data_IF_512427908429
#
_entry.id   IF_512427908429
#
_cell.length_a   1.000
_cell.length_b   1.000
_cell.length_c   1.000
_cell.angle_alpha   90.00
_cell.angle_beta   90.00
_cell.angle_gamma   90.00
#
_symmetry.space_group_name_H-M   'P 1'
#
loop_
_entity.id
_entity.type
_entity.pdbx_description
1 polymer ?
#
# COMPACT_ATOMS: atom_id res chain seq x y z
N UNK A 1 6.46 -15.24 -73.22
CA UNK A 1 5.78 -14.02 -72.34
C UNK A 1 5.14 -14.75 -70.98
N UNK A 2 5.72 -14.50 -70.14
CA UNK A 2 5.04 -15.61 -68.70
C UNK A 2 4.52 -14.73 -67.45
N UNK A 3 3.30 -14.86 -67.33
CA UNK A 3 2.79 -13.87 -66.58
C UNK A 3 3.06 -14.13 -65.34
N UNK A 4 3.38 -13.76 -63.71
CA UNK A 4 3.21 -14.17 -62.77
C UNK A 4 2.31 -13.94 -62.13
N UNK A 5 1.62 -14.51 -61.44
CA UNK A 5 -0.11 -13.94 -60.62
C UNK A 5 0.88 -14.00 -59.59
N UNK A 6 0.43 -13.19 -58.55
CA UNK A 6 0.62 -12.55 -57.19
C UNK A 6 -0.40 -13.15 -56.43
N UNK A 7 -0.27 -14.06 -55.57
CA UNK A 7 -1.14 -14.57 -54.61
C UNK A 7 -1.09 -13.43 -53.19
N UNK A 8 -2.14 -12.30 -53.39
CA UNK A 8 -2.40 -11.92 -52.03
C UNK A 8 -2.95 -12.56 -50.86
N UNK A 9 -1.88 -12.54 -49.89
CA UNK A 9 -2.89 -13.35 -48.39
C UNK A 9 -3.44 -12.28 -47.71
N UNK A 10 -4.34 -12.35 -47.42
CA UNK A 10 -5.27 -11.40 -46.72
C UNK A 10 -5.03 -11.81 -45.40
N UNK A 11 -4.40 -10.65 -44.91
CA UNK A 11 -3.68 -10.62 -43.16
C UNK A 11 -5.18 -9.84 -42.64
N UNK A 12 -6.15 -11.39 -41.82
CA UNK A 12 -7.01 -10.66 -40.66
C UNK A 12 -6.38 -10.05 -40.06
N UNK A 13 -7.26 -8.79 -39.70
CA UNK A 13 -6.61 -8.10 -38.76
C UNK A 13 -6.69 -8.17 -37.15
N UNK A 14 -5.54 -8.29 -36.42
CA UNK A 14 -6.52 -8.43 -35.17
C UNK A 14 -6.90 -7.41 -33.87
N UNK A 15 -7.90 -7.26 -33.47
CA UNK A 15 -8.24 -6.37 -33.19
C UNK A 15 -7.78 -6.94 -31.62
N UNK A 16 -7.12 -5.75 -30.90
CA UNK A 16 -6.79 -6.24 -29.22
C UNK A 16 -8.17 -6.53 -28.47
N UNK A 17 -8.62 -7.16 -28.19
CA UNK A 17 -8.97 -7.16 -26.72
C UNK A 17 -9.38 -6.11 -25.97
N UNK A 18 -10.40 -5.51 -25.65
CA UNK A 18 -10.33 -4.26 -24.47
C UNK A 18 -10.36 -5.42 -23.35
N UNK A 19 -9.26 -5.48 -22.94
CA UNK A 19 -8.89 -5.56 -21.49
C UNK A 19 -9.98 -4.61 -20.82
N UNK A 20 -10.78 -4.80 -19.77
CA UNK A 20 -11.76 -4.15 -19.12
C UNK A 20 -10.97 -3.51 -17.80
N UNK A 21 -10.01 -1.58 -18.43
CA UNK A 21 -9.34 -1.67 -17.59
C UNK A 21 -10.32 -1.78 -16.00
N UNK A 22 -9.82 -2.47 -15.11
CA UNK A 22 -10.05 -2.53 -13.97
C UNK A 22 -9.63 -1.61 -13.44
N UNK A 23 -10.87 -0.82 -12.61
CA UNK A 23 -10.30 0.76 -11.83
C UNK A 23 -9.33 0.11 -10.65
N UNK A 24 -8.12 0.37 -10.67
CA UNK A 24 -7.82 -0.18 -9.72
C UNK A 24 -7.02 0.47 -8.30
N UNK A 25 -7.06 0.07 -7.21
CA UNK A 25 -6.47 0.87 -5.82
C UNK A 25 -4.92 0.50 -5.93
N UNK A 26 -4.30 1.44 -5.92
CA UNK A 26 -2.65 1.63 -5.44
C UNK A 26 -2.51 2.13 -4.02
N UNK A 27 -1.76 1.70 -3.61
CA UNK A 27 -1.41 1.66 -1.92
C UNK A 27 0.07 2.43 -2.06
N UNK A 28 -0.07 3.50 -1.15
CA UNK A 28 1.45 4.28 -1.22
C UNK A 28 1.83 4.32 0.31
N UNK A 29 3.24 4.51 0.67
CA UNK A 29 3.43 4.19 2.02
C UNK A 29 4.38 5.36 2.23
N UNK A 30 4.34 6.23 3.17
CA UNK A 30 5.47 7.33 3.56
C UNK A 30 5.09 7.31 5.11
N UNK A 31 6.35 7.93 5.41
CA UNK A 31 6.56 8.48 6.68
C UNK A 31 7.04 9.87 7.28
N UNK A 32 6.24 10.27 7.75
CA UNK A 32 5.95 11.80 8.58
C UNK A 32 6.10 12.03 9.98
N UNK A 33 6.78 12.99 10.41
CA UNK A 33 7.38 13.04 11.91
C UNK A 33 6.99 14.41 12.42
N UNK A 34 5.89 14.93 13.05
CA UNK A 34 5.83 16.20 13.19
C UNK A 34 6.24 16.54 14.41
N UNK A 35 6.60 15.25 15.62
CA UNK A 35 7.15 15.99 16.73
C UNK A 35 8.84 15.67 16.65
N UNK A 36 9.51 16.53 17.27
CA UNK A 36 11.73 16.76 17.08
C UNK A 36 11.79 15.78 18.17
N UNK A 37 12.49 14.87 17.44
CA UNK A 37 13.51 13.56 18.32
C UNK A 37 12.49 12.52 18.36
N UNK A 38 11.17 12.55 17.66
CA UNK A 38 10.12 11.69 17.70
C UNK A 38 9.42 10.22 16.18
N UNK A 39 11.06 9.68 15.78
CA UNK A 39 10.60 9.04 15.17
C UNK A 39 11.43 7.75 14.83
N UNK A 40 11.04 7.01 14.39
CA UNK A 40 11.02 5.62 13.42
C UNK A 40 12.10 5.65 12.52
N UNK A 41 13.26 5.10 12.23
CA UNK A 41 14.18 5.69 10.68
C UNK A 41 14.00 4.14 10.06
N UNK A 42 12.70 3.90 9.55
CA UNK A 42 12.16 2.82 8.43
C UNK A 42 12.92 2.88 7.07
N UNK A 43 13.92 1.94 6.88
CA UNK A 43 14.78 2.28 5.76
C UNK A 43 14.17 2.39 4.03
N UNK A 44 14.61 3.27 3.65
CA UNK A 44 13.53 3.33 2.14
C UNK A 44 13.27 2.48 1.23
N UNK A 45 14.16 1.41 1.22
CA UNK A 45 14.04 0.14 0.81
C UNK A 45 13.11 -0.81 1.81
N UNK A 46 12.64 -1.10 2.90
CA UNK A 46 11.35 -1.60 3.57
C UNK A 46 10.29 -1.35 3.04
N UNK A 47 10.37 0.13 2.72
CA UNK A 47 8.99 1.21 2.75
C UNK A 47 9.09 0.55 1.38
N UNK A 48 9.76 0.44 0.50
CA UNK A 48 9.80 -0.11 -0.87
C UNK A 48 8.91 -1.78 -1.05
N UNK A 49 9.34 -2.32 -0.62
CA UNK A 49 8.76 -3.78 -0.27
C UNK A 49 7.47 -3.83 0.51
N UNK A 50 7.46 -3.18 1.62
CA UNK A 50 6.02 -3.20 1.91
C UNK A 50 4.94 -2.61 1.27
N UNK A 51 5.81 -1.38 0.55
CA UNK A 51 4.53 -1.12 -0.88
C UNK A 51 4.02 -1.99 -1.92
N UNK A 52 5.22 -3.10 -2.10
CA UNK A 52 4.97 -3.53 -3.47
C UNK A 52 3.75 -5.16 -2.69
N UNK A 53 4.31 -5.27 -1.63
CA UNK A 53 4.04 -6.47 -0.74
C UNK A 53 1.88 -6.14 -0.35
N UNK A 54 1.49 -4.72 -0.09
CA UNK A 54 0.30 -4.40 -0.24
C UNK A 54 -0.37 -4.22 -1.49
N UNK A 55 0.54 -4.04 -2.58
CA UNK A 55 -0.05 -3.49 -3.64
C UNK A 55 -0.75 -5.22 -4.11
N UNK A 56 0.57 -5.99 -3.97
CA UNK A 56 0.26 -7.75 -4.76
C UNK A 56 -0.61 -8.49 -4.00
N UNK A 57 -1.50 -8.11 -2.94
CA UNK A 57 -1.97 -8.32 -2.48
C UNK A 57 -3.93 -7.94 -3.08
N UNK A 58 -4.00 -7.17 -4.30
CA UNK A 58 -4.62 -6.97 -4.90
C UNK A 58 -6.03 -7.06 -4.34
N UNK A 59 -6.25 -6.12 -2.92
CA UNK A 59 -7.31 -5.66 -2.19
C UNK A 59 -7.88 -4.66 -2.64
N UNK A 60 -9.17 -4.65 -2.58
CA UNK A 60 -10.55 -3.33 -2.64
C UNK A 60 -10.87 -2.78 -1.83
N UNK A 61 -11.41 -1.72 -1.87
CA UNK A 61 -12.04 -1.17 -0.57
C UNK A 61 -13.26 -0.50 -1.30
N UNK A 62 -13.95 -1.45 -1.08
CA UNK A 62 -15.39 -1.06 -2.15
C UNK A 62 -15.93 0.42 -1.26
N UNK A 63 -15.95 1.02 -0.25
CA UNK A 63 -16.12 1.80 0.37
C UNK A 63 -15.56 3.10 -0.40
N UNK A 64 -14.39 2.89 -1.12
CA UNK A 64 -13.55 4.08 -1.58
C UNK A 64 -14.06 4.09 -3.14
N UNK A 65 -14.17 2.79 -3.75
CA UNK A 65 -14.21 3.03 -5.15
C UNK A 65 -15.92 3.25 -5.24
N UNK A 66 -16.83 3.44 -4.38
CA UNK A 66 -17.76 3.94 -4.25
C UNK A 66 -17.92 5.96 -4.45
N UNK A 67 -17.08 5.89 -3.43
CA UNK A 67 -16.92 7.56 -2.96
C UNK A 67 -16.01 8.10 -4.53
N UNK A 68 -15.20 7.44 -5.22
CA UNK A 68 -14.51 7.91 -6.42
C UNK A 68 -15.40 7.36 -7.59
N UNK A 69 -16.35 7.02 -8.06
CA UNK A 69 -17.51 7.03 -8.68
C UNK A 69 -16.58 5.28 -9.78
N UNK A 70 -15.94 4.52 -8.98
CA UNK A 70 -15.33 3.32 -9.87
C UNK A 70 -13.75 4.29 -10.31
N UNK A 71 -13.80 5.09 -9.82
CA UNK A 71 -11.93 5.34 -10.74
C UNK A 71 -10.93 5.00 -9.55
N UNK A 72 -9.68 5.05 -10.71
CA UNK A 72 -8.80 4.99 -9.86
C UNK A 72 -8.38 6.00 -8.86
N UNK A 73 -8.10 4.87 -7.56
CA UNK A 73 -7.21 5.91 -6.50
C UNK A 73 -6.33 5.33 -6.23
N UNK A 74 -5.94 6.27 -5.19
CA UNK A 74 -4.60 5.78 -4.34
C UNK A 74 -5.28 5.40 -2.61
N UNK A 75 -4.89 4.39 -2.15
CA UNK A 75 -4.54 4.34 -0.85
C UNK A 75 -3.61 5.00 -0.03
N UNK A 76 -3.18 5.69 0.66
CA UNK A 76 -2.07 6.43 1.44
C UNK A 76 -1.75 5.96 2.59
N UNK A 77 -0.66 5.39 3.12
CA UNK A 77 -0.62 4.70 4.51
C UNK A 77 0.43 5.52 5.18
N UNK A 78 0.40 6.65 5.93
CA UNK A 78 0.99 7.46 6.53
C UNK A 78 1.92 6.84 7.91
N UNK A 79 3.29 6.71 7.91
CA UNK A 79 3.23 5.97 9.41
C UNK A 79 4.23 6.97 9.91
N UNK A 80 3.65 7.54 11.00
CA UNK A 80 3.87 8.11 11.89
C UNK A 80 4.37 7.60 13.55
N UNK A 81 5.02 8.78 14.06
CA UNK A 81 5.42 8.29 15.59
C UNK A 81 4.94 9.32 16.63
N UNK A 82 4.63 9.23 17.56
CA UNK A 82 3.94 10.24 18.64
C UNK A 82 4.00 10.06 20.51
N UNK A 83 4.40 10.47 20.56
CA UNK A 83 4.15 10.46 22.63
C UNK A 83 3.47 10.70 23.34
N UNK A 84 1.93 11.01 22.52
CA UNK A 84 0.81 11.09 22.89
C UNK A 84 0.07 9.87 23.22
N UNK A 85 -0.02 9.44 24.46
CA UNK A 85 -0.59 7.55 24.79
C UNK A 85 -1.82 7.91 24.50
N UNK A 86 -2.71 8.68 24.37
CA UNK A 86 -4.19 8.69 23.81
C UNK A 86 -4.57 8.75 22.36
N UNK A 87 -3.42 8.83 21.33
CA UNK A 87 -3.92 9.28 20.04
C UNK A 87 -4.15 7.20 19.32
N UNK A 88 -5.12 7.61 18.86
CA UNK A 88 -5.37 6.24 18.43
C UNK A 88 -4.54 6.16 17.42
N UNK A 89 -4.20 4.33 16.99
CA UNK A 89 -3.14 3.93 16.54
C UNK A 89 -3.40 4.18 15.08
N UNK A 90 -4.77 4.21 14.56
CA UNK A 90 -5.64 4.67 12.96
C UNK A 90 -6.18 5.65 13.39
N UNK A 91 -5.33 6.81 12.39
CA UNK A 91 -6.38 7.85 12.09
C UNK A 91 -6.59 8.26 10.62
N UNK A 92 -8.22 8.67 10.24
CA UNK A 92 -8.62 8.70 8.74
C UNK A 92 -10.22 7.91 9.26
N UNK A 93 -10.31 7.51 7.66
CA UNK A 93 -9.73 8.44 6.96
C UNK A 93 -9.94 9.92 6.38
N UNK A 94 -8.47 10.09 5.55
CA UNK A 94 -8.61 11.94 5.26
C UNK A 94 -8.73 11.76 3.81
N UNK A 95 -10.04 12.39 3.39
CA UNK A 95 -10.05 12.59 1.84
C UNK A 95 -9.52 13.42 0.74
N UNK A 96 -8.59 13.01 0.10
CA UNK A 96 -7.94 14.26 -0.64
C UNK A 96 -8.91 14.32 -2.19
N UNK A 97 -9.87 14.71 -2.63
CA UNK A 97 -11.20 15.05 -4.01
C UNK A 97 -10.03 15.01 -5.33
N UNK A 98 -9.44 15.83 -5.04
CA UNK A 98 -8.76 16.64 -6.05
C UNK A 98 -7.37 15.49 -6.67
N UNK A 99 -6.83 14.80 -5.64
CA UNK A 99 -6.04 14.11 -6.28
C UNK A 99 -6.35 12.41 -6.13
N UNK A 100 -7.80 12.22 -5.92
CA UNK A 100 -7.91 11.02 -5.70
C UNK A 100 -7.48 9.90 -4.86
N UNK A 101 -7.43 10.26 -3.72
CA UNK A 101 -6.20 10.02 -2.53
C UNK A 101 -7.45 9.68 -1.40
N UNK A 102 -6.86 8.17 -0.47
CA UNK A 102 -7.61 8.63 0.82
C UNK A 102 -6.54 8.05 1.78
N UNK A 103 -6.06 8.66 2.84
CA UNK A 103 -4.73 8.65 3.69
C UNK A 103 -5.58 8.15 4.88
N UNK A 104 -4.88 7.04 5.69
CA UNK A 104 -4.75 6.96 7.02
C UNK A 104 -3.44 7.42 7.34
N UNK A 105 -3.29 7.51 8.44
CA UNK A 105 -2.40 7.69 9.53
C UNK A 105 -1.94 6.56 10.74
N UNK A 106 -0.85 6.10 10.65
CA UNK A 106 -0.99 5.26 11.79
C UNK A 106 0.19 5.87 12.81
N UNK A 107 -0.47 6.22 13.73
CA UNK A 107 0.14 6.26 14.77
C UNK A 107 1.17 5.41 15.89
N UNK A 108 2.27 4.96 15.51
CA UNK A 108 3.16 4.32 16.33
C UNK A 108 3.55 5.05 17.56
N UNK A 109 2.94 4.38 18.86
CA UNK A 109 3.42 5.04 20.04
C UNK A 109 5.11 5.36 20.22
N UNK A 110 5.64 5.86 20.33
CA UNK A 110 7.15 6.38 20.69
C UNK A 110 7.93 5.97 21.73
N UNK A 111 8.33 5.26 21.67
CA UNK A 111 9.26 4.18 22.61
C UNK A 111 11.25 4.34 22.21
N UNK A 112 11.68 4.29 22.49
CA UNK A 112 13.58 3.93 22.78
C UNK A 112 13.56 2.83 22.84
N UNK A 113 14.66 2.07 22.20
CA UNK A 113 14.93 0.86 22.45
C UNK A 113 16.61 0.72 22.35
N UNK A 114 16.99 -0.13 22.97
CA UNK A 114 18.73 -0.33 22.85
C UNK A 114 19.10 -1.16 21.51
N UNK A 115 18.04 -2.15 21.02
CA UNK A 115 17.97 -2.78 19.69
C UNK A 115 17.95 -2.41 19.12
N UNK A 116 18.03 -2.90 17.36
CA UNK A 116 17.94 -2.43 16.63
C UNK A 116 16.48 -3.21 15.67
N UNK A 117 16.60 -4.31 16.24
CA UNK A 117 15.96 -5.47 15.63
C UNK A 117 14.23 -5.37 17.03
N UNK A 118 14.91 -4.92 17.72
CA UNK A 118 13.49 -4.62 19.32
C UNK A 118 12.67 -3.32 18.75
N UNK A 119 13.33 -2.57 17.87
CA UNK A 119 12.73 -1.34 17.30
C UNK A 119 11.91 -1.56 16.36
N UNK A 120 12.41 -2.29 15.39
CA UNK A 120 11.93 -2.72 14.19
C UNK A 120 10.88 -3.88 14.59
N UNK A 121 10.83 -4.31 15.02
CA UNK A 121 9.79 -5.42 15.52
C UNK A 121 8.55 -4.73 16.46
N UNK A 122 8.74 -3.61 16.79
CA UNK A 122 8.15 -2.55 17.64
C UNK A 122 7.02 -2.03 16.30
N UNK A 123 7.73 -1.62 15.19
CA UNK A 123 7.04 -0.72 14.44
C UNK A 123 6.69 -2.16 13.32
N UNK A 124 7.13 -3.14 13.06
CA UNK A 124 6.39 -4.11 12.52
C UNK A 124 4.75 -4.82 13.06
N UNK A 125 4.81 -4.76 14.47
CA UNK A 125 3.60 -5.35 15.27
C UNK A 125 2.70 -3.95 14.64
N UNK A 126 3.27 -3.03 15.31
CA UNK A 126 2.13 -1.78 14.81
C UNK A 126 1.80 -1.45 13.91
N UNK A 127 2.41 -1.75 12.75
CA UNK A 127 2.07 -1.65 11.23
C UNK A 127 1.01 -2.81 10.94
N UNK A 128 0.82 -4.07 11.90
CA UNK A 128 0.14 -5.00 11.60
C UNK A 128 -1.51 -4.61 12.21
N UNK A 129 -1.53 -4.90 13.42
CA UNK A 129 -2.40 -4.31 14.27
C UNK A 129 -3.39 -2.91 13.30
N UNK A 130 -2.29 -1.88 12.64
CA UNK A 130 -2.84 -0.94 12.01
C UNK A 130 -3.28 -1.08 10.68
N UNK A 131 -3.01 -2.09 10.03
CA UNK A 131 -3.57 -1.94 8.67
C UNK A 131 -4.31 -3.60 8.67
N UNK A 132 -4.18 -4.27 9.63
CA UNK A 132 -5.34 -5.17 9.83
C UNK A 132 -6.62 -4.35 10.32
N UNK A 133 -6.75 -3.36 11.41
CA UNK A 133 -7.75 -2.41 11.82
C UNK A 133 -8.11 -2.37 10.46
N UNK A 134 -7.63 -1.36 9.59
CA UNK A 134 -8.20 -0.57 7.89
C UNK A 134 -8.72 -1.70 7.39
N UNK A 135 -8.23 -2.46 6.90
CA UNK A 135 -8.76 -3.74 6.00
C UNK A 135 -10.01 -4.23 6.38
N UNK A 136 -10.30 -4.75 7.70
CA UNK A 136 -11.25 -5.52 7.96
C UNK A 136 -12.33 -4.40 8.68
N UNK A 137 -12.03 -3.36 8.42
CA UNK A 137 -13.12 -2.14 8.77
C UNK A 137 -13.63 -1.96 7.65
N UNK A 138 -12.95 -1.83 6.35
CA UNK A 138 -13.28 -1.22 4.92
C UNK A 138 -13.18 -2.26 3.76
N UNK A 139 -12.27 -3.59 3.78
CA UNK A 139 -12.28 -4.39 2.68
C UNK A 139 -12.48 -5.73 2.58
N UNK A 140 -13.13 -5.68 3.42
CA UNK A 140 -14.23 -7.48 4.04
C UNK A 140 -12.99 -8.41 4.22
N UNK A 141 -11.48 -8.01 4.24
CA UNK A 141 -10.59 -8.61 3.40
C UNK A 141 -9.60 -8.50 4.36
N UNK A 142 -8.86 -8.77 5.56
CA UNK A 142 -7.46 -8.73 5.73
C UNK A 142 -6.47 -9.20 5.02
N UNK A 143 -6.61 -10.84 4.61
CA UNK A 143 -5.77 -12.04 4.82
C UNK A 143 -4.45 -11.12 3.94
N UNK A 144 -3.05 -11.68 4.01
CA UNK A 144 -2.12 -11.66 3.37
C UNK A 144 -1.29 -10.31 3.78
N UNK A 145 -2.21 -9.62 4.67
CA UNK A 145 -1.11 -8.76 5.51
C UNK A 145 -0.08 -9.16 6.45
N UNK A 146 -0.51 -10.39 7.25
CA UNK A 146 0.61 -10.83 8.46
C UNK A 146 1.43 -10.91 7.15
N UNK A 147 1.72 -12.01 6.36
CA UNK A 147 2.62 -12.73 5.49
C UNK A 147 3.43 -11.57 4.28
N UNK A 148 2.85 -10.32 4.69
CA UNK A 148 3.56 -9.44 3.69
C UNK A 148 4.40 -8.84 4.95
N UNK A 149 4.14 -8.25 6.54
CA UNK A 149 4.93 -8.10 7.09
C UNK A 149 5.54 -9.23 8.44
N UNK A 150 5.63 -10.24 7.98
CA UNK A 150 6.34 -11.39 8.00
C UNK A 150 8.08 -10.99 7.33
N UNK A 151 7.53 -10.78 6.10
CA UNK A 151 9.10 -10.49 5.06
C UNK A 151 9.13 -9.97 5.57
N UNK A 152 8.33 -8.32 5.82
CA UNK A 152 8.95 -7.04 6.37
C UNK A 152 10.26 -7.44 7.80
N UNK A 153 9.71 -8.23 8.53
CA UNK A 153 10.59 -8.49 9.55
C UNK A 153 11.53 -9.11 9.79
N UNK A 154 12.17 -9.99 8.56
CA UNK A 154 12.76 -10.75 7.91
C UNK A 154 13.99 -9.89 7.41
N UNK A 155 13.75 -8.60 7.28
CA UNK A 155 14.71 -7.62 6.74
C UNK A 155 15.00 -6.72 7.58
N UNK A 156 14.99 -6.77 8.50
CA UNK A 156 15.12 -6.38 9.87
C UNK A 156 17.00 -6.08 9.78
N UNK A 157 17.12 -5.13 10.07
CA UNK A 157 18.57 -4.69 10.39
C UNK A 157 19.46 -5.92 11.71
N UNK A 158 20.14 -6.33 11.42
CA UNK A 158 20.76 -7.37 11.86
C UNK A 158 21.38 -6.57 13.33
N UNK A 159 21.68 -6.56 14.44
CA UNK A 159 22.43 -6.24 15.70
C UNK A 159 24.22 -5.77 15.59
#
# INVERSE_FOLDING_TARGET
MIRLVMHRKVIKSFKPKKTRVVDEMNISTCQVYPEVDVSYKIPGFVMKELRKGLNSLDKEITYFKEKFKGQDFELGIVISATREKYKPLVMGPTFFNRYKRVDFVLHIPYKKFDSSYDEFSYIVENLQCGLVSIFDKYSEDSSGINEVLQRILEMAPYP
#
